data_IF_631911400228
#
_entry.id   IF_631911400228
#
_cell.length_a   1.000
_cell.length_b   1.000
_cell.length_c   1.000
_cell.angle_alpha   90.00
_cell.angle_beta   90.00
_cell.angle_gamma   90.00
#
_symmetry.space_group_name_H-M   'P 1'
#
loop_
_entity.id
_entity.type
_entity.pdbx_description
1 polymer ?
#
# COMPACT_ATOMS: atom_id res chain seq x y z
N UNK A 1 -29.29 -27.84 13.57
CA UNK A 1 -28.02 -28.28 13.35
C UNK A 1 -27.32 -26.62 13.35
N UNK A 2 -25.91 -26.93 14.22
CA UNK A 2 -25.31 -25.89 14.96
C UNK A 2 -24.89 -25.08 14.03
N UNK A 3 -24.73 -24.01 13.96
CA UNK A 3 -23.44 -23.27 13.01
C UNK A 3 -22.02 -22.91 14.18
N UNK A 4 -21.35 -23.32 13.97
CA UNK A 4 -20.02 -23.08 14.64
C UNK A 4 -18.99 -22.24 14.20
N UNK A 5 -19.37 -21.07 14.24
CA UNK A 5 -18.80 -19.93 14.51
C UNK A 5 -17.04 -19.95 14.55
N UNK A 6 -16.01 -19.92 13.80
CA UNK A 6 -15.07 -20.53 14.99
C UNK A 6 -14.35 -18.71 15.10
N UNK A 7 -14.77 -18.52 16.47
CA UNK A 7 -14.12 -18.08 17.66
C UNK A 7 -12.63 -18.22 17.81
N UNK A 8 -11.59 -18.02 17.51
CA UNK A 8 -10.21 -18.26 17.74
C UNK A 8 -10.13 -17.15 18.88
N UNK A 9 -10.21 -17.26 19.93
CA UNK A 9 -9.68 -17.03 21.11
C UNK A 9 -8.46 -16.97 21.37
N UNK A 10 -7.30 -16.23 21.21
CA UNK A 10 -6.03 -16.38 21.84
C UNK A 10 -5.94 -15.30 22.97
N UNK A 11 -5.85 -16.33 24.26
CA UNK A 11 -5.32 -15.62 25.28
C UNK A 11 -4.21 -14.60 25.22
N UNK A 12 -3.75 -13.65 25.60
CA UNK A 12 -2.59 -12.71 25.64
C UNK A 12 -2.42 -12.37 27.14
N UNK A 13 -1.27 -12.91 27.28
CA UNK A 13 -0.44 -12.92 28.84
C UNK A 13 0.86 -11.88 28.68
N UNK A 14 1.01 -11.05 29.18
CA UNK A 14 1.88 -10.57 29.77
C UNK A 14 2.84 -9.27 29.02
N UNK A 15 2.74 -8.05 29.16
CA UNK A 15 3.78 -7.23 29.11
C UNK A 15 5.35 -6.89 28.05
N UNK A 16 4.53 -5.77 27.39
CA UNK A 16 6.06 -4.45 27.08
C UNK A 16 7.50 -5.14 26.11
N UNK A 17 7.08 -5.09 24.95
CA UNK A 17 7.98 -3.85 24.66
C UNK A 17 8.08 -3.53 23.02
N UNK A 18 7.69 -1.98 22.33
CA UNK A 18 7.52 -1.98 21.38
C UNK A 18 6.21 -1.45 20.25
N UNK A 19 6.25 -0.40 20.24
CA UNK A 19 4.70 -0.12 19.48
C UNK A 19 5.34 0.21 18.18
N UNK A 20 5.16 -0.95 17.40
CA UNK A 20 4.93 -0.74 15.99
C UNK A 20 4.00 -1.50 15.12
N UNK A 21 3.40 -2.67 15.78
CA UNK A 21 2.34 -3.45 15.41
C UNK A 21 0.70 -3.28 15.88
N UNK A 22 0.45 -2.33 16.02
CA UNK A 22 -0.70 -2.35 16.69
C UNK A 22 -1.80 -1.78 15.47
N UNK A 23 -2.43 -2.99 14.61
CA UNK A 23 -4.09 -2.88 14.24
C UNK A 23 -3.79 -2.59 12.81
N UNK A 24 -3.49 -3.40 12.06
CA UNK A 24 -3.82 -3.98 10.86
C UNK A 24 -5.40 -4.73 11.21
N UNK A 25 -6.07 -4.44 12.36
CA UNK A 25 -7.42 -5.14 12.78
C UNK A 25 -8.37 -5.18 11.24
N UNK A 26 -8.61 -6.62 11.12
CA UNK A 26 -9.66 -6.56 9.87
C UNK A 26 -11.20 -5.34 10.05
N UNK A 27 -11.20 -4.47 9.52
CA UNK A 27 -12.04 -3.42 9.71
C UNK A 27 -12.50 -3.96 8.31
N UNK A 28 -13.69 -4.83 9.08
CA UNK A 28 -14.99 -4.73 8.28
C UNK A 28 -15.88 -3.49 8.59
N UNK A 29 -16.15 -2.59 7.56
CA UNK A 29 -17.30 -1.57 8.17
C UNK A 29 -18.27 -1.84 8.11
N UNK A 30 -18.95 -3.05 7.55
CA UNK A 30 -20.04 -3.62 7.12
C UNK A 30 -20.34 -4.62 6.46
N UNK A 31 -21.34 -5.81 7.24
CA UNK A 31 -21.76 -6.88 6.93
C UNK A 31 -23.30 -6.80 6.77
N UNK A 32 -23.96 -7.81 5.81
CA UNK A 32 -24.94 -7.84 5.71
C UNK A 32 -25.29 -8.56 3.92
N UNK A 33 -26.79 -9.09 3.55
CA UNK A 33 -26.96 -9.53 2.61
C UNK A 33 -27.83 -8.45 1.50
N UNK A 34 -26.78 -8.47 0.44
CA UNK A 34 -27.44 -7.56 -1.13
C UNK A 34 -28.22 -8.03 -2.16
N UNK A 35 -28.51 -7.66 -2.64
CA UNK A 35 -29.01 -8.34 -4.41
C UNK A 35 -28.01 -7.51 -5.15
N UNK A 36 -27.04 -8.24 -6.17
CA UNK A 36 -26.23 -7.91 -7.00
C UNK A 36 -26.52 -7.93 -8.24
N UNK A 37 -26.82 -7.19 -9.30
CA UNK A 37 -26.60 -7.72 -11.07
C UNK A 37 -25.41 -7.03 -11.69
N UNK A 38 -25.14 -7.51 -12.61
CA UNK A 38 -23.90 -6.60 -13.50
C UNK A 38 -24.41 -5.46 -14.13
N UNK A 39 -24.16 -4.03 -14.35
CA UNK A 39 -24.35 -2.99 -15.29
C UNK A 39 -24.63 -3.55 -16.64
N UNK A 40 -24.91 -2.97 -17.77
CA UNK A 40 -24.50 -3.08 -19.03
C UNK A 40 -23.21 -2.90 -19.20
N UNK A 41 -22.25 -3.28 -20.17
CA UNK A 41 -20.98 -2.79 -20.47
C UNK A 41 -21.93 -2.68 -21.90
N UNK A 42 -21.30 -1.26 -22.92
CA UNK A 42 -21.69 -1.21 -23.74
C UNK A 42 -20.72 -1.21 -24.94
N UNK A 43 -19.92 -2.75 -24.59
CA UNK A 43 -19.02 -2.61 -25.63
C UNK A 43 -19.03 -4.52 -25.76
N UNK A 44 -19.66 -5.33 -26.72
CA UNK A 44 -19.83 -6.84 -26.99
C UNK A 44 -21.34 -7.16 -27.38
N UNK A 45 -21.65 -7.83 -28.26
CA UNK A 45 -22.79 -8.71 -28.76
C UNK A 45 -22.81 -9.45 -27.93
N UNK A 46 -22.34 -10.13 -26.55
CA UNK A 46 -22.94 -10.93 -25.58
C UNK A 46 -23.39 -10.00 -24.24
N UNK A 47 -24.85 -10.18 -24.58
CA UNK A 47 -25.54 -10.35 -23.03
C UNK A 47 -25.36 -11.01 -22.13
N UNK A 48 -24.44 -10.56 -20.78
CA UNK A 48 -24.62 -11.60 -19.94
C UNK A 48 -25.50 -11.40 -19.17
N UNK A 49 -26.17 -12.77 -18.32
CA UNK A 49 -27.19 -12.75 -17.69
C UNK A 49 -27.57 -11.83 -16.57
N UNK A 50 -28.40 -10.68 -16.57
CA UNK A 50 -28.80 -9.39 -15.67
C UNK A 50 -29.60 -9.81 -14.33
N UNK A 51 -29.71 -11.20 -14.19
CA UNK A 51 -30.49 -11.69 -13.29
C UNK A 51 -29.95 -10.92 -11.78
N UNK A 52 -30.99 -10.24 -10.88
CA UNK A 52 -30.58 -10.23 -9.49
C UNK A 52 -30.34 -11.90 -9.04
N UNK A 53 -29.20 -11.70 -7.78
CA UNK A 53 -28.18 -12.83 -7.37
C UNK A 53 -28.14 -11.92 -5.82
N UNK A 54 -28.75 -12.78 -4.91
CA UNK A 54 -28.45 -12.42 -3.46
C UNK A 54 -26.82 -12.96 -3.05
N UNK A 55 -26.34 -12.00 -2.31
CA UNK A 55 -24.79 -12.57 -1.72
C UNK A 55 -25.26 -11.86 -0.07
N UNK A 56 -23.96 -12.64 0.39
CA UNK A 56 -23.68 -12.24 1.85
C UNK A 56 -22.33 -11.03 1.28
N UNK A 57 -22.19 -9.82 1.67
CA UNK A 57 -21.88 -9.09 1.67
C UNK A 57 -20.46 -8.49 2.67
N UNK A 58 -19.27 -8.20 2.67
CA UNK A 58 -18.44 -7.37 3.62
C UNK A 58 -17.65 -6.51 2.83
N UNK A 59 -17.78 -5.66 3.36
CA UNK A 59 -17.62 -4.03 2.51
C UNK A 59 -15.57 -4.10 4.08
N UNK A 60 -14.42 -3.67 3.41
CA UNK A 60 -13.04 -3.90 3.89
C UNK A 60 -12.52 -2.08 3.18
N UNK A 61 -11.99 -1.50 3.75
CA UNK A 61 -11.23 -0.61 3.19
C UNK A 61 -10.50 -0.81 1.80
N UNK A 62 -11.40 0.01 0.55
CA UNK A 62 -10.72 -0.20 -0.44
C UNK A 62 -11.36 -1.92 -1.34
N UNK A 63 -12.17 -2.68 -1.16
CA UNK A 63 -12.12 -3.62 -0.76
C UNK A 63 -14.03 -4.34 -0.94
N UNK A 64 -15.05 -4.44 -1.48
CA UNK A 64 -16.23 -5.52 -1.64
C UNK A 64 -16.45 -7.00 -1.73
N UNK A 65 -16.38 -7.90 -0.66
CA UNK A 65 -16.50 -9.01 -1.17
C UNK A 65 -18.05 -9.79 -0.95
N UNK A 66 -18.18 -10.40 -2.16
CA UNK A 66 -19.53 -10.91 -2.39
C UNK A 66 -19.88 -12.27 -1.96
N UNK A 67 -20.14 -13.08 -1.51
CA UNK A 67 -19.81 -14.39 -1.24
C UNK A 67 -21.55 -14.75 -2.16
N UNK A 68 -21.50 -15.03 -3.15
CA UNK A 68 -22.84 -16.48 -3.36
C UNK A 68 -23.63 -17.03 -2.63
N UNK A 69 -25.15 -16.58 -1.92
CA UNK A 69 -25.40 -18.01 -1.39
C UNK A 69 -25.64 -18.89 -2.20
N UNK A 70 -25.87 -18.97 -3.08
CA UNK A 70 -26.34 -20.45 -3.97
C UNK A 70 -24.93 -21.27 -4.01
N UNK A 71 -24.07 -21.17 -3.33
CA UNK A 71 -22.67 -21.93 -3.65
C UNK A 71 -22.01 -21.76 -2.24
N UNK A 72 -20.79 -23.18 -2.12
CA UNK A 72 -20.20 -23.10 -0.72
C UNK A 72 -19.44 -21.73 -0.77
N UNK A 73 -19.10 -21.52 0.70
CA UNK A 73 -18.85 -19.95 1.31
C UNK A 73 -17.30 -20.20 1.08
N UNK A 74 -16.91 -20.68 -0.14
CA UNK A 74 -15.24 -20.63 -0.13
C UNK A 74 -14.14 -18.89 -0.34
N UNK A 75 -13.40 -19.23 -0.38
CA UNK A 75 -12.49 -18.13 -0.91
C UNK A 75 -12.34 -18.23 -2.78
N UNK A 76 -12.68 -19.33 -2.89
CA UNK A 76 -12.52 -19.20 -4.90
C UNK A 76 -14.09 -19.15 -5.39
N UNK A 77 -15.07 -19.13 -4.58
CA UNK A 77 -16.50 -18.99 -4.83
C UNK A 77 -17.08 -17.59 -4.66
N UNK A 78 -16.10 -16.68 -3.83
CA UNK A 78 -16.20 -15.29 -3.42
C UNK A 78 -15.86 -14.19 -4.74
N UNK A 79 -16.75 -13.14 -5.16
CA UNK A 79 -16.34 -12.15 -6.13
C UNK A 79 -15.53 -11.01 -5.23
N UNK A 80 -14.49 -10.52 -5.51
CA UNK A 80 -13.97 -9.34 -5.48
C UNK A 80 -14.20 -7.94 -6.10
N UNK A 81 -14.66 -6.96 -5.66
CA UNK A 81 -14.63 -5.97 -6.08
C UNK A 81 -13.58 -4.78 -5.74
N UNK A 82 -12.75 -4.46 -6.29
CA UNK A 82 -11.86 -3.46 -5.91
C UNK A 82 -12.12 -1.80 -5.94
N UNK A 83 -12.55 -1.00 -5.32
CA UNK A 83 -12.83 0.29 -4.69
C UNK A 83 -11.18 0.72 -4.98
N UNK A 84 -11.25 1.61 -6.50
CA UNK A 84 -9.92 2.31 -7.14
C UNK A 84 -10.43 3.76 -6.37
N UNK A 85 -9.63 4.67 -7.44
CA UNK A 85 -9.23 5.85 -7.20
C UNK A 85 -10.84 6.90 -8.35
N UNK A 86 -10.64 5.95 -9.37
CA UNK A 86 -11.65 6.16 -10.56
C UNK A 86 -13.12 5.11 -9.66
N UNK A 87 -13.38 5.23 -8.74
CA UNK A 87 -14.62 4.16 -8.38
C UNK A 87 -15.62 4.68 -8.31
N UNK A 88 -16.79 4.72 -8.71
CA UNK A 88 -17.98 5.89 -8.42
C UNK A 88 -19.12 5.29 -7.91
N UNK A 89 -19.79 5.90 -6.75
CA UNK A 89 -20.89 5.21 -6.05
C UNK A 89 -22.04 6.04 -6.50
N UNK A 90 -23.02 5.58 -7.36
CA UNK A 90 -23.95 7.00 -7.39
C UNK A 90 -25.36 6.06 -7.16
N UNK A 91 -26.29 7.44 -6.55
CA UNK A 91 -27.53 6.61 -5.98
C UNK A 91 -28.26 6.14 -7.49
N UNK A 92 -28.82 5.49 -7.35
CA UNK A 92 -29.98 4.92 -8.26
C UNK A 92 -31.68 5.09 -8.22
N UNK A 93 -32.69 4.75 -8.90
CA UNK A 93 -33.93 4.63 -8.55
C UNK A 93 -34.45 3.19 -7.76
N UNK A 94 -35.46 3.90 -7.39
CA UNK A 94 -36.39 2.26 -6.83
C UNK A 94 -36.63 1.89 -8.32
N UNK A 95 -36.21 0.58 -8.53
CA UNK A 95 -36.44 -0.38 -9.72
C UNK A 95 -36.75 -1.85 -8.96
N UNK A 96 -38.04 -2.40 -9.77
CA UNK A 96 -38.11 -3.79 -9.51
C UNK A 96 -38.40 -3.85 -8.21
N UNK A 97 -39.10 -3.33 -7.20
CA UNK A 97 -39.10 -2.95 -6.15
C UNK A 97 -38.15 -3.04 -4.99
N UNK A 98 -36.94 -2.70 -5.77
CA UNK A 98 -35.60 -2.64 -4.97
C UNK A 98 -35.40 -0.80 -5.11
N UNK A 99 -34.81 -0.37 -3.85
CA UNK A 99 -33.40 0.74 -3.65
C UNK A 99 -32.67 0.42 -4.53
N UNK A 100 -32.23 0.36 -5.54
CA UNK A 100 -31.26 0.38 -6.03
C UNK A 100 -29.12 2.05 -5.79
N UNK A 101 -28.68 0.94 -5.81
CA UNK A 101 -27.36 2.14 -6.21
C UNK A 101 -26.52 1.28 -7.05
N UNK A 102 -25.69 2.27 -8.04
CA UNK A 102 -24.48 1.61 -8.77
C UNK A 102 -23.09 2.04 -8.30
N UNK A 103 -22.13 0.88 -8.81
CA UNK A 103 -20.92 1.03 -8.47
C UNK A 103 -20.04 1.15 -10.54
N UNK A 104 -19.21 1.96 -10.51
CA UNK A 104 -18.56 1.69 -11.48
C UNK A 104 -17.00 1.90 -11.08
N UNK A 105 -16.20 1.18 -11.89
CA UNK A 105 -15.28 0.61 -11.13
C UNK A 105 -14.19 0.90 -12.79
N UNK A 106 -13.26 0.84 -12.79
CA UNK A 106 -12.24 1.30 -14.06
C UNK A 106 -13.18 0.41 -15.27
N UNK A 107 -13.29 -0.75 -14.87
CA UNK A 107 -13.74 -2.10 -16.56
C UNK A 107 -15.23 -2.58 -15.81
N UNK A 108 -16.14 -2.28 -14.57
CA UNK A 108 -16.83 -2.95 -14.18
C UNK A 108 -17.96 -2.02 -13.70
N UNK A 109 -18.99 -2.26 -14.04
CA UNK A 109 -20.58 -1.65 -13.67
C UNK A 109 -21.34 -3.07 -12.57
N UNK A 110 -21.65 -2.07 -11.79
CA UNK A 110 -22.34 -3.31 -10.64
C UNK A 110 -23.51 -2.18 -10.47
N UNK A 111 -24.58 -3.12 -10.19
CA UNK A 111 -26.03 -2.42 -9.44
C UNK A 111 -26.68 -3.13 -8.61
N UNK A 112 -26.44 -2.60 -7.73
CA UNK A 112 -26.97 -3.58 -5.99
C UNK A 112 -28.29 -2.47 -5.61
N UNK A 113 -28.99 -3.24 -5.03
CA UNK A 113 -30.08 -3.50 -5.00
C UNK A 113 -30.22 -4.00 -3.61
N UNK A 114 -31.53 -3.31 -2.38
CA UNK A 114 -31.97 -3.43 -1.44
C UNK A 114 -33.56 -3.59 -1.37
N UNK A 115 -34.30 -4.12 -0.54
CA UNK A 115 -35.68 -3.74 0.16
C UNK A 115 -36.10 -2.72 1.08
N UNK A 116 -34.99 -1.80 1.44
CA UNK A 116 -34.72 -1.13 2.55
C UNK A 116 -34.02 0.05 1.84
N UNK A 117 -34.68 1.63 2.08
CA UNK A 117 -33.90 2.77 1.21
C UNK A 117 -33.04 2.77 2.44
N UNK A 118 -33.38 3.04 4.04
CA UNK A 118 -32.12 3.14 4.99
C UNK A 118 -30.93 2.11 4.69
N UNK A 119 -31.19 1.38 4.58
CA UNK A 119 -29.78 0.39 4.25
C UNK A 119 -29.66 0.39 2.97
N UNK A 120 -30.03 0.82 1.66
CA UNK A 120 -29.24 1.63 0.67
C UNK A 120 -28.74 2.77 0.96
N UNK A 121 -29.11 3.59 2.10
CA UNK A 121 -28.59 4.88 2.44
C UNK A 121 -27.23 4.38 3.24
N UNK A 122 -27.01 3.55 4.01
CA UNK A 122 -26.52 3.14 4.87
C UNK A 122 -24.97 2.12 3.93
N UNK A 123 -25.14 1.40 2.69
CA UNK A 123 -24.70 0.54 2.44
C UNK A 123 -23.70 1.53 1.03
N UNK A 124 -24.38 2.60 0.58
CA UNK A 124 -23.89 3.92 0.03
C UNK A 124 -22.35 4.42 0.55
N UNK A 125 -23.26 5.24 2.02
CA UNK A 125 -22.04 5.34 2.90
C UNK A 125 -21.01 4.92 3.04
N UNK A 126 -21.10 3.31 3.54
CA UNK A 126 -20.17 2.31 3.88
C UNK A 126 -19.35 2.09 2.67
N UNK A 127 -19.85 2.44 1.62
CA UNK A 127 -18.90 2.02 0.90
C UNK A 127 -18.16 3.26 0.45
N UNK A 128 -18.30 4.19 0.26
CA UNK A 128 -17.88 5.21 0.11
C UNK A 128 -16.47 5.92 0.77
N UNK A 129 -17.02 5.26 2.10
CA UNK A 129 -16.40 5.50 3.66
C UNK A 129 -15.03 3.84 2.84
N UNK A 130 -15.71 2.63 2.79
CA UNK A 130 -14.30 1.98 2.08
C UNK A 130 -13.43 2.38 1.14
N UNK A 131 -14.20 3.26 0.37
CA UNK A 131 -13.41 3.57 -0.81
C UNK A 131 -12.11 4.94 -0.33
N UNK A 132 -13.01 5.39 0.28
CA UNK A 132 -11.96 6.74 1.21
C UNK A 132 -10.72 6.15 1.74
N UNK A 133 -11.08 5.39 2.86
CA UNK A 133 -9.85 4.78 3.94
C UNK A 133 -8.65 4.32 2.71
N UNK A 134 -8.99 3.63 1.65
CA UNK A 134 -7.72 3.03 1.03
C UNK A 134 -7.23 3.64 0.43
N UNK A 135 -7.70 5.18 -0.45
CA UNK A 135 -6.91 6.66 -0.35
C UNK A 135 -6.01 7.08 0.47
N UNK A 136 -7.03 6.80 1.59
CA UNK A 136 -5.65 7.77 2.72
C UNK A 136 -4.42 6.39 2.63
N UNK A 137 -5.00 5.54 2.87
CA UNK A 137 -4.09 4.18 3.50
C UNK A 137 -3.12 4.15 2.40
N UNK A 138 -3.28 4.40 1.08
CA UNK A 138 -2.23 4.66 -0.05
C UNK A 138 -1.31 5.87 -0.22
N UNK A 139 -1.96 7.11 0.40
CA UNK A 139 -1.16 8.13 0.91
C UNK A 139 -0.34 8.57 1.69
N UNK A 140 -0.26 7.58 2.66
CA UNK A 140 0.09 7.55 3.72
C UNK A 140 1.52 6.84 3.48
N UNK A 141 1.19 5.23 2.99
CA UNK A 141 2.27 4.38 2.88
C UNK A 141 3.36 5.45 1.66
N UNK A 142 2.94 6.13 0.62
CA UNK A 142 3.54 6.68 -0.58
C UNK A 142 4.52 7.48 0.46
N UNK A 143 4.00 8.53 1.48
CA UNK A 143 4.51 9.86 2.72
C UNK A 143 5.87 8.87 3.09
N UNK A 144 5.75 7.80 3.52
CA UNK A 144 6.25 6.87 4.69
C UNK A 144 7.92 6.38 3.91
N UNK A 145 7.05 5.94 2.13
CA UNK A 145 8.41 5.52 1.64
C UNK A 145 9.16 6.56 0.99
N UNK A 146 8.51 7.59 1.11
CA UNK A 146 9.34 9.20 0.41
C UNK A 146 10.59 9.70 1.20
N UNK A 147 9.70 9.09 2.74
CA UNK A 147 10.61 9.68 3.57
C UNK A 147 11.98 8.90 4.22
N UNK A 148 11.40 7.13 4.55
CA UNK A 148 12.72 6.48 3.74
C UNK A 148 13.89 6.73 3.05
N UNK A 149 13.61 7.67 1.92
CA UNK A 149 14.10 7.52 0.62
C UNK A 149 15.20 8.68 1.30
N UNK A 150 14.33 10.00 1.61
CA UNK A 150 15.00 10.96 2.29
C UNK A 150 16.13 10.59 2.83
N UNK A 151 15.63 9.95 4.03
CA UNK A 151 16.57 9.44 5.20
C UNK A 151 17.62 8.83 4.32
N UNK A 152 17.35 7.28 3.67
CA UNK A 152 18.56 7.11 2.89
C UNK A 152 19.60 7.88 2.25
N UNK A 153 18.82 8.55 1.81
CA UNK A 153 19.54 9.52 0.55
C UNK A 153 20.68 10.81 1.78
N UNK A 154 19.95 11.20 2.45
CA UNK A 154 20.56 12.18 3.48
C UNK A 154 22.42 11.17 4.26
N UNK A 155 21.53 10.06 4.64
CA UNK A 155 23.18 8.98 5.13
C UNK A 155 23.76 8.78 4.69
N UNK A 156 23.51 8.75 2.51
CA UNK A 156 24.86 7.94 2.04
C UNK A 156 25.55 9.52 1.79
N UNK A 157 24.72 10.71 2.10
CA UNK A 157 25.52 11.79 1.44
C UNK A 157 26.54 12.22 2.87
N UNK A 158 26.12 12.00 3.85
CA UNK A 158 27.16 12.55 5.00
C UNK A 158 28.20 11.28 4.84
N UNK A 159 27.81 9.90 4.77
CA UNK A 159 29.29 8.68 4.56
C UNK A 159 30.09 8.89 3.57
N UNK A 160 29.55 9.94 2.19
CA UNK A 160 30.14 9.90 0.81
C UNK A 160 31.47 11.19 1.78
N UNK A 161 31.09 12.03 2.32
CA UNK A 161 31.17 13.58 2.73
C UNK A 161 32.23 13.03 3.81
N UNK A 162 32.14 12.05 4.88
CA UNK A 162 33.26 11.41 5.78
C UNK A 162 34.31 10.93 4.71
N UNK A 163 34.45 10.19 4.18
CA UNK A 163 35.24 9.29 2.93
C UNK A 163 35.71 10.25 2.10
N UNK A 164 35.33 11.23 1.85
CA UNK A 164 36.02 12.56 0.97
C UNK A 164 37.06 13.33 1.78
N UNK A 165 36.50 13.74 3.37
CA UNK A 165 37.29 13.98 4.23
C UNK A 165 38.08 13.02 4.80
N UNK A 166 38.26 11.83 4.78
CA UNK A 166 39.24 11.11 4.85
C UNK A 166 40.13 11.02 4.06
N UNK A 167 40.06 11.09 2.69
CA UNK A 167 40.62 10.75 1.27
C UNK A 167 41.54 11.84 1.47
N UNK A 168 41.20 13.54 1.57
CA UNK A 168 41.80 14.38 1.71
C UNK A 168 42.89 14.80 2.56
N UNK A 169 42.86 13.93 3.91
CA UNK A 169 43.74 14.48 4.77
C UNK A 169 44.77 13.15 4.50
N UNK A 170 44.23 11.94 3.89
CA UNK A 170 45.76 10.85 3.25
C UNK A 170 46.18 11.72 1.82
N UNK A 171 45.73 12.25 1.38
CA UNK A 171 46.38 12.87 -0.35
C UNK A 171 47.21 13.93 0.58
N UNK A 172 47.16 14.82 1.26
CA UNK A 172 48.07 15.87 2.23
C UNK A 172 49.14 15.20 3.00
N UNK A 173 48.64 14.03 3.20
CA UNK A 173 49.72 13.48 4.05
C UNK A 173 50.94 12.58 3.17
N UNK A 174 50.20 12.09 2.16
CA UNK A 174 51.70 11.43 1.57
C UNK A 174 52.30 12.60 0.20
N UNK A 175 51.55 13.59 0.14
CA UNK A 175 52.29 14.55 -0.67
C UNK A 175 52.88 15.61 0.19
N UNK A 176 53.21 15.48 1.35
CA UNK A 176 54.03 16.17 2.41
C UNK A 176 55.29 15.03 2.27
N UNK A 177 54.50 13.74 2.47
CA UNK A 177 55.89 12.94 2.85
C UNK A 177 56.91 12.96 1.60
N UNK A 178 56.18 13.13 0.03
CA UNK A 178 56.82 12.96 -1.17
C UNK A 178 57.76 13.74 -1.27
N UNK A 179 57.08 15.22 -0.65
CA UNK A 179 58.05 16.10 -0.79
C UNK A 179 59.21 16.01 -0.06
N UNK A 180 59.14 15.73 1.39
CA UNK A 180 60.41 15.11 2.26
C UNK A 180 61.03 14.74 2.16
N UNK A 181 60.34 13.52 1.20
CA UNK A 181 61.83 12.10 0.28
C UNK A 181 62.36 12.92 -0.72
N UNK A 182 61.99 14.11 -1.52
CA UNK A 182 62.51 14.88 -2.56
C UNK A 182 63.73 15.90 -2.06
N UNK A 183 63.02 16.33 -0.89
CA UNK A 183 64.04 17.00 -0.40
C UNK A 183 65.31 16.37 0.53
N UNK A 184 65.00 14.87 1.12
CA UNK A 184 66.10 14.22 1.39
C UNK A 184 66.87 13.88 0.61
N UNK A 185 66.46 13.46 -1.19
CA UNK A 185 67.00 13.05 -2.18
C UNK A 185 68.25 14.22 -2.75
N UNK A 186 67.97 15.47 -2.62
CA UNK A 186 68.56 16.58 -3.51
C UNK A 186 69.66 16.62 -1.95
N UNK A 187 69.52 16.91 -1.08
CA UNK A 187 70.06 17.14 -0.17
C UNK A 187 71.21 15.51 -0.15
N UNK A 188 70.62 14.82 -0.15
CA UNK A 188 71.80 13.54 -0.93
C UNK A 188 72.86 13.70 -1.90
N UNK A 189 72.06 14.22 -2.74
CA UNK A 189 72.94 14.42 -4.34
C UNK A 189 73.92 15.34 -3.90
N UNK A 190 73.58 16.60 -3.36
CA UNK A 190 74.61 17.98 -3.14
C UNK A 190 75.38 17.16 -2.32
N UNK A 191 75.23 16.61 -1.13
CA UNK A 191 76.38 16.25 0.30
C UNK A 191 77.35 15.05 -0.80
N UNK A 192 76.71 14.47 -1.73
CA UNK A 192 77.58 13.85 -2.38
C UNK A 192 78.55 14.38 -3.66
N UNK A 193 77.93 15.80 -4.45
CA UNK A 193 79.10 16.21 -4.78
C UNK A 193 80.24 17.08 -4.16
N UNK A 194 79.50 17.24 -2.69
CA UNK A 194 80.69 17.93 -2.30
C UNK A 194 81.61 17.21 -1.62
N UNK A 195 81.46 15.63 -1.63
CA UNK A 195 82.36 14.54 -0.90
C UNK A 195 83.12 14.07 -2.16
N UNK A 196 82.75 14.17 -3.66
CA UNK A 196 83.53 13.54 -4.64
C UNK A 196 83.54 15.06 -5.77
N UNK A 197 83.88 16.19 -5.40
CA UNK A 197 84.40 17.31 -6.16
C UNK A 197 85.31 17.64 -6.12
N UNK A 198 86.06 17.55 -7.86
CA UNK A 198 87.74 17.99 -8.00
C UNK A 198 87.79 19.66 -7.93
#
# INVERSE_FOLDING_TARGET
MGYKFCEDTLEVRGQTSEIVLELAQDRVFLQGFVMCRRGTRTTGCIQRDRKWRTYWCTLSPGVIYLWPLHKPTTASNRKLITLDHGSTILMGSFDEERFTWQLTCAKSKFIFGDFDELRRTHWIHESENARLMQLLDDERRALHDEEIVRTLAARMLDEEREMREKLEKRVKSLESRLAEQMRNEANLIENDKEKYGT
#
